data_IF_356953759066
#
_entry.id   IF_356953759066
#
_cell.length_a   1.000
_cell.length_b   1.000
_cell.length_c   1.000
_cell.angle_alpha   90.00
_cell.angle_beta   90.00
_cell.angle_gamma   90.00
#
_symmetry.space_group_name_H-M   'P 1'
#
loop_
_entity.id
_entity.type
_entity.pdbx_description
1 polymer ?
#
# COMPACT_ATOMS: atom_id res chain seq x y z
N UNK A 1 -10.64 -30.79 0.62
CA UNK A 1 -10.42 -30.71 2.44
C UNK A 1 -8.98 -30.66 1.89
N UNK A 2 -8.20 -29.37 2.52
CA UNK A 2 -7.04 -29.29 2.75
C UNK A 2 -6.59 -29.67 4.43
N UNK A 3 -5.78 -30.83 4.15
CA UNK A 3 -5.37 -31.07 5.99
C UNK A 3 -4.00 -30.59 6.21
N UNK A 4 -4.17 -29.49 7.11
CA UNK A 4 -2.74 -28.23 7.43
C UNK A 4 -2.47 -29.02 8.92
N UNK A 5 -2.15 -30.44 8.91
CA UNK A 5 -1.42 -30.84 10.35
C UNK A 5 0.33 -30.46 9.93
N UNK A 6 0.96 -30.13 8.81
CA UNK A 6 1.99 -29.93 8.75
C UNK A 6 3.07 -29.04 8.62
N UNK A 7 2.27 -27.55 9.07
CA UNK A 7 3.02 -26.43 9.64
C UNK A 7 3.47 -26.29 11.40
N UNK A 8 4.72 -26.83 11.11
CA UNK A 8 5.36 -26.60 12.71
C UNK A 8 5.80 -24.74 12.52
N UNK A 9 4.71 -24.15 13.76
CA UNK A 9 5.36 -23.15 13.55
C UNK A 9 5.80 -22.42 14.54
N UNK A 10 6.83 -23.21 14.46
CA UNK A 10 7.65 -23.32 15.91
C UNK A 10 9.40 -22.62 15.39
N UNK A 11 9.34 -22.35 13.77
CA UNK A 11 10.78 -23.06 13.04
C UNK A 11 11.59 -21.15 12.94
N UNK A 12 10.55 -20.08 13.11
CA UNK A 12 11.13 -18.48 13.23
C UNK A 12 11.50 -18.23 14.56
N UNK A 13 12.32 -18.09 14.81
CA UNK A 13 13.01 -17.99 16.79
C UNK A 13 13.11 -16.22 16.20
N UNK A 14 12.26 -15.72 16.68
CA UNK A 14 12.43 -13.99 16.76
C UNK A 14 13.03 -13.91 18.17
N UNK A 15 14.47 -14.21 17.90
CA UNK A 15 14.99 -13.66 19.19
C UNK A 15 16.48 -13.46 17.91
N UNK A 16 16.30 -12.19 17.11
CA UNK A 16 17.79 -11.44 16.65
C UNK A 16 17.39 -10.25 17.68
N UNK A 17 18.42 -9.88 18.51
CA UNK A 17 18.60 -8.66 19.20
C UNK A 17 18.40 -6.97 18.98
N UNK A 18 17.39 -6.94 18.51
CA UNK A 18 17.04 -5.35 18.88
C UNK A 18 17.96 -4.83 19.59
N UNK A 19 19.23 -4.67 19.22
CA UNK A 19 19.77 -3.22 20.20
C UNK A 19 19.28 -2.29 19.53
N UNK A 20 18.66 -1.11 20.53
CA UNK A 20 17.86 -0.09 20.36
C UNK A 20 18.80 1.28 19.58
N UNK A 21 18.51 1.20 18.46
CA UNK A 21 19.26 2.09 17.58
C UNK A 21 18.16 3.37 16.83
N UNK A 22 18.38 4.30 17.30
CA UNK A 22 17.49 5.68 17.10
C UNK A 22 16.50 5.81 15.94
N UNK A 23 15.62 6.26 16.26
CA UNK A 23 14.64 6.81 14.82
C UNK A 23 15.49 7.02 13.85
N UNK A 24 15.20 6.90 12.91
CA UNK A 24 15.33 7.08 11.24
C UNK A 24 15.03 6.14 10.03
N UNK A 25 13.78 6.45 9.48
CA UNK A 25 13.49 5.66 8.45
C UNK A 25 14.52 4.36 7.88
N UNK A 26 14.40 3.65 8.79
CA UNK A 26 14.96 2.15 7.74
C UNK A 26 14.30 1.37 6.77
N UNK A 27 12.78 1.96 6.86
CA UNK A 27 12.40 1.16 5.64
C UNK A 27 12.71 1.69 4.32
N UNK A 28 12.21 3.39 3.96
CA UNK A 28 12.73 3.93 2.94
C UNK A 28 14.44 3.21 2.59
N UNK A 29 15.56 3.49 3.53
CA UNK A 29 16.85 3.09 3.01
C UNK A 29 16.90 1.51 2.05
N UNK A 30 16.07 0.80 2.66
CA UNK A 30 16.11 -0.67 2.23
C UNK A 30 15.86 -0.52 0.83
N UNK A 31 14.79 0.17 0.30
CA UNK A 31 14.12 0.28 -1.21
C UNK A 31 15.48 1.45 -1.89
N UNK A 32 15.90 1.61 -1.50
CA UNK A 32 17.13 2.38 -2.03
C UNK A 32 18.44 1.53 -2.47
N UNK A 33 18.83 0.68 -1.43
CA UNK A 33 19.75 -0.14 -1.59
C UNK A 33 19.29 -1.51 -3.07
N UNK A 34 17.99 -1.65 -3.01
CA UNK A 34 17.65 -2.57 -3.80
C UNK A 34 18.44 -2.88 -4.88
N UNK A 35 19.36 -3.91 -4.79
CA UNK A 35 20.03 -4.30 -6.28
C UNK A 35 19.06 -5.64 -6.86
N UNK A 36 18.71 -5.23 -8.25
CA UNK A 36 18.21 -6.14 -9.07
C UNK A 36 19.03 -7.46 -8.71
N UNK A 37 18.61 -8.71 -8.22
CA UNK A 37 19.85 -10.07 -8.34
C UNK A 37 19.15 -11.06 -9.87
N UNK A 38 18.48 -10.57 -10.48
CA UNK A 38 17.69 -11.33 -11.42
C UNK A 38 17.90 -10.22 -12.83
N UNK A 39 18.74 -11.01 -14.11
CA UNK A 39 18.29 -10.53 -15.15
C UNK A 39 17.45 -10.85 -15.90
N UNK A 40 16.13 -11.59 -15.27
CA UNK A 40 15.11 -11.64 -15.99
C UNK A 40 13.91 -10.52 -15.80
N UNK A 41 13.90 -9.98 -15.04
CA UNK A 41 13.44 -8.77 -14.63
C UNK A 41 13.62 -7.40 -15.35
N UNK A 42 14.57 -7.37 -16.10
CA UNK A 42 15.55 -5.95 -16.76
C UNK A 42 14.31 -5.21 -17.32
N UNK A 43 13.42 -5.50 -18.44
CA UNK A 43 12.12 -4.89 -18.74
C UNK A 43 11.08 -4.49 -17.85
N UNK A 44 11.34 -4.89 -17.05
CA UNK A 44 9.79 -4.23 -15.90
C UNK A 44 10.59 -2.91 -15.58
N UNK A 45 11.92 -3.34 -15.08
CA UNK A 45 12.79 -2.50 -14.18
C UNK A 45 13.34 -1.30 -15.46
N UNK A 46 13.34 -1.45 -16.73
CA UNK A 46 13.70 -0.54 -17.65
C UNK A 46 11.90 0.49 -17.73
N UNK A 47 10.70 -0.76 -17.72
CA UNK A 47 9.27 -0.03 -18.11
C UNK A 47 9.24 1.45 -16.79
N UNK A 48 9.62 1.03 -15.66
CA UNK A 48 10.02 1.47 -14.06
C UNK A 48 10.43 3.22 -14.13
N UNK A 49 11.75 2.12 -14.78
CA UNK A 49 13.02 3.67 -14.84
C UNK A 49 12.63 4.64 -15.95
N UNK A 50 11.34 4.39 -16.80
CA UNK A 50 11.30 5.84 -18.21
C UNK A 50 9.96 5.85 -17.94
N UNK A 51 9.04 6.31 -16.51
CA UNK A 51 8.59 6.91 -15.96
C UNK A 51 8.99 8.04 -15.41
N UNK A 52 8.15 9.21 -16.38
CA UNK A 52 8.67 10.70 -16.24
C UNK A 52 7.78 11.21 -14.96
N UNK A 53 7.07 11.16 -14.28
CA UNK A 53 6.63 11.28 -12.86
C UNK A 53 7.72 11.09 -11.89
N UNK A 54 8.33 11.77 -10.92
CA UNK A 54 9.68 11.02 -10.03
C UNK A 54 8.53 10.42 -9.01
N UNK A 55 7.56 10.32 -8.47
CA UNK A 55 6.62 10.16 -7.59
C UNK A 55 6.17 8.74 -8.12
N UNK A 56 5.26 8.77 -8.89
CA UNK A 56 5.05 7.47 -9.92
C UNK A 56 6.12 6.49 -10.37
N UNK A 57 7.08 6.94 -10.54
CA UNK A 57 8.54 5.96 -10.47
C UNK A 57 8.83 5.61 -9.25
N UNK A 58 8.99 6.50 -7.99
CA UNK A 58 9.05 5.96 -6.92
C UNK A 58 8.27 5.26 -5.83
N UNK A 59 7.24 5.41 -6.19
CA UNK A 59 5.70 4.01 -5.84
C UNK A 59 5.62 3.05 -6.33
N UNK A 60 6.45 2.96 -7.90
CA UNK A 60 6.56 1.78 -8.44
C UNK A 60 7.86 0.95 -8.64
N UNK A 61 9.11 1.63 -7.97
CA UNK A 61 9.90 0.83 -7.51
C UNK A 61 9.63 0.23 -5.78
N UNK A 62 8.97 1.15 -4.92
CA UNK A 62 8.77 0.64 -3.76
C UNK A 62 7.89 -0.51 -3.88
N UNK A 63 7.03 -0.96 -5.06
CA UNK A 63 5.55 -1.78 -4.84
C UNK A 63 6.67 -3.24 -5.93
N UNK A 64 7.75 -2.87 -6.90
CA UNK A 64 8.43 -3.76 -7.22
C UNK A 64 9.11 -4.63 -6.21
N UNK A 65 9.94 -3.29 -5.19
CA UNK A 65 10.85 -4.46 -3.93
C UNK A 65 9.99 -5.19 -3.48
N UNK A 66 8.67 -4.61 -2.86
CA UNK A 66 7.66 -5.46 -1.97
C UNK A 66 7.40 -6.31 -2.73
N UNK A 67 7.11 -6.96 -3.98
CA UNK A 67 6.54 -7.73 -4.91
C UNK A 67 7.37 -8.78 -5.08
N UNK A 68 9.00 -8.41 -5.09
CA UNK A 68 10.10 -9.44 -5.25
C UNK A 68 10.84 -10.25 -3.71
N UNK A 69 10.45 -8.94 -2.97
CA UNK A 69 10.47 -9.73 -1.41
C UNK A 69 9.65 -10.98 -1.12
N UNK A 70 8.01 -10.63 -1.82
CA UNK A 70 6.73 -11.55 -1.32
C UNK A 70 7.22 -12.83 -2.30
N UNK A 71 8.33 -13.10 -3.29
CA UNK A 71 8.48 -14.11 -4.00
C UNK A 71 8.37 -14.06 -5.24
N UNK A 72 7.02 -12.80 -5.83
CA UNK A 72 7.26 -12.16 -6.98
C UNK A 72 8.03 -13.02 -8.45
N UNK A 73 7.88 -13.45 -9.15
CA UNK A 73 9.03 -13.79 -10.63
C UNK A 73 8.31 -12.81 -11.23
N UNK A 74 9.19 -11.71 -12.18
CA UNK A 74 8.34 -11.17 -13.36
C UNK A 74 8.99 -11.56 -14.54
N UNK A 75 9.62 -12.61 -14.39
CA UNK A 75 10.42 -13.58 -16.04
C UNK A 75 9.25 -13.70 -17.34
N UNK A 76 7.85 -13.80 -16.87
CA UNK A 76 7.06 -13.89 -17.98
C UNK A 76 5.93 -12.68 -17.85
N UNK A 77 6.44 -11.53 -17.33
CA UNK A 77 5.33 -10.53 -17.61
C UNK A 77 5.52 -9.88 -18.58
N UNK A 78 4.39 -9.72 -19.09
CA UNK A 78 4.18 -8.49 -20.57
C UNK A 78 4.39 -7.23 -20.28
N UNK A 79 4.05 -6.29 -18.84
CA UNK A 79 4.34 -4.92 -18.90
C UNK A 79 4.17 -4.88 -17.15
N UNK A 80 4.88 -4.00 -16.67
CA UNK A 80 4.63 -3.42 -15.38
C UNK A 80 2.89 -3.04 -14.91
N UNK A 81 2.90 -2.19 -16.13
CA UNK A 81 1.02 -1.62 -16.04
C UNK A 81 0.00 -3.38 -15.84
N UNK A 82 0.42 -4.45 -16.54
CA UNK A 82 -0.03 -5.37 -16.25
C UNK A 82 0.23 -6.02 -14.73
N UNK A 83 1.13 -5.97 -14.65
CA UNK A 83 1.11 -6.56 -12.92
C UNK A 83 0.23 -5.98 -12.03
N UNK A 84 0.96 -4.43 -12.02
CA UNK A 84 -0.22 -3.42 -11.10
C UNK A 84 -1.78 -3.48 -10.91
N UNK A 85 -2.05 -4.27 -12.56
CA UNK A 85 -3.62 -4.48 -12.59
C UNK A 85 -3.72 -5.92 -11.97
N UNK A 86 -3.16 -7.04 -11.32
CA UNK A 86 -3.23 -8.12 -11.01
C UNK A 86 -2.81 -8.00 -9.43
N UNK A 87 -2.58 -6.78 -8.78
CA UNK A 87 -2.45 -6.86 -7.41
C UNK A 87 -3.41 -6.22 -7.10
N UNK A 88 -4.16 -6.53 -6.08
CA UNK A 88 -5.17 -6.20 -4.89
C UNK A 88 -4.40 -5.68 -3.66
N UNK A 89 -5.31 -4.18 -3.91
CA UNK A 89 -4.59 -3.55 -2.83
C UNK A 89 -5.41 -2.05 -2.46
N UNK A 90 -5.44 -1.24 -1.53
CA UNK A 90 -5.79 0.51 -1.16
C UNK A 90 -4.87 1.54 -1.15
N UNK A 91 -4.38 2.50 -1.91
CA UNK A 91 -4.93 2.61 -3.15
C UNK A 91 -4.66 1.49 -4.49
N UNK A 92 -5.25 1.52 -5.17
CA UNK A 92 -4.84 0.26 -6.17
C UNK A 92 -3.41 0.95 -6.83
N UNK A 93 -2.18 0.00 -7.53
CA UNK A 93 -1.01 0.00 -7.44
C UNK A 93 -1.16 1.27 -8.79
N UNK A 94 -2.32 0.99 -9.70
CA UNK A 94 -2.58 1.74 -11.00
C UNK A 94 -3.03 3.26 -10.24
N UNK A 95 -3.44 3.16 -9.44
CA UNK A 95 -3.71 5.29 -8.84
C UNK A 95 -2.52 5.51 -9.37
N UNK A 96 -2.48 6.85 -9.43
CA UNK A 96 -1.49 8.12 -9.78
C UNK A 96 -0.45 7.79 -8.10
N UNK A 97 0.99 8.16 -8.24
CA UNK A 97 1.96 8.46 -7.76
C UNK A 97 1.55 9.07 -6.79
N UNK A 98 1.06 10.33 -6.51
CA UNK A 98 1.03 11.42 -5.64
C UNK A 98 -0.08 10.84 -4.72
N UNK A 99 -1.21 9.91 -4.76
CA UNK A 99 -2.23 9.29 -3.93
C UNK A 99 -1.52 7.94 -3.61
N UNK A 100 -1.00 7.18 -4.06
CA UNK A 100 -0.16 6.16 -3.41
C UNK A 100 0.92 6.45 -2.50
N UNK A 101 1.60 7.79 -2.63
CA UNK A 101 2.54 8.18 -1.64
C UNK A 101 2.05 8.76 -0.29
N UNK A 102 0.31 9.58 -0.48
CA UNK A 102 0.26 10.43 0.13
C UNK A 102 -0.97 9.45 1.61
N UNK A 103 -1.01 8.13 0.80
CA UNK A 103 -1.67 7.23 1.84
C UNK A 103 -0.33 5.92 2.52
N UNK A 104 0.73 6.09 1.59
CA UNK A 104 1.90 5.42 2.13
C UNK A 104 2.09 6.26 3.59
N UNK A 105 2.32 7.93 3.32
CA UNK A 105 2.77 8.84 3.85
C UNK A 105 1.67 8.40 5.28
N UNK A 106 0.44 8.36 5.07
CA UNK A 106 -0.23 8.47 6.25
C UNK A 106 -0.40 7.15 6.97
N UNK A 107 -0.27 5.59 6.51
CA UNK A 107 0.42 4.37 6.79
C UNK A 107 1.19 4.47 8.11
N UNK A 108 2.45 5.43 7.97
CA UNK A 108 3.47 5.25 8.74
C UNK A 108 3.08 6.25 10.36
N UNK A 109 1.95 6.77 10.13
CA UNK A 109 1.24 6.58 11.48
C UNK A 109 0.36 5.82 12.57
N UNK A 110 0.16 4.81 11.82
CA UNK A 110 -0.46 3.63 11.83
C UNK A 110 0.69 2.56 12.75
N UNK A 111 0.31 2.01 13.64
CA UNK A 111 1.13 0.70 14.97
C UNK A 111 1.48 -0.26 13.23
N UNK A 112 2.75 -0.96 13.21
CA UNK A 112 2.73 -2.05 12.09
C UNK A 112 1.96 -2.77 12.29
N UNK A 113 1.21 -3.47 13.30
CA UNK A 113 0.61 -4.53 13.70
C UNK A 113 -0.78 -4.68 13.37
N UNK A 114 -1.42 -3.19 13.24
CA UNK A 114 -2.78 -2.89 13.04
C UNK A 114 -2.52 -2.47 11.12
N UNK A 115 -1.34 -1.71 10.55
CA UNK A 115 -1.80 -1.33 9.59
C UNK A 115 -1.94 -2.55 8.17
N UNK A 116 -1.53 -3.53 8.17
CA UNK A 116 -1.42 -4.22 7.40
C UNK A 116 -3.19 -4.97 7.06
N UNK A 117 -3.78 -5.00 8.16
CA UNK A 117 -5.46 -5.46 8.73
C UNK A 117 -6.59 -4.34 7.94
N UNK A 118 -5.93 -2.92 8.68
CA UNK A 118 -6.82 -1.41 8.13
C UNK A 118 -6.65 -1.39 6.71
N UNK A 119 -5.22 -1.43 5.92
CA UNK A 119 -5.43 -1.32 4.48
C UNK A 119 -5.79 -2.35 3.40
N UNK A 120 -5.85 -3.89 4.25
CA UNK A 120 -6.83 -4.81 3.53
C UNK A 120 -8.39 -4.35 3.62
N UNK A 121 -8.82 -4.21 4.96
CA UNK A 121 -10.29 -3.16 5.14
C UNK A 121 -10.23 -2.11 3.75
N UNK A 122 -9.39 -1.53 3.85
CA UNK A 122 -9.79 -0.24 3.08
C UNK A 122 -9.66 -0.68 1.57
N UNK A 123 -9.39 -1.87 1.20
CA UNK A 123 -9.23 -2.30 0.01
C UNK A 123 -10.57 -3.22 -0.61
N UNK A 124 -10.89 -3.74 0.79
CA UNK A 124 -12.19 -4.66 0.43
C UNK A 124 -13.36 -3.35 0.58
N UNK A 125 -13.40 -1.94 1.13
CA UNK A 125 -14.48 -1.09 0.68
C UNK A 125 -14.02 -0.14 -0.07
N UNK A 126 -13.27 -0.16 -0.58
CA UNK A 126 -12.77 0.61 -1.88
C UNK A 126 -13.29 -0.06 -2.90
N UNK A 127 -13.03 -1.43 -3.11
CA UNK A 127 -13.82 -2.31 -3.92
C UNK A 127 -15.50 -2.04 -4.22
N UNK A 128 -16.15 -2.45 -2.61
CA UNK A 128 -17.73 -1.32 -2.58
C UNK A 128 -17.82 -0.99 -3.37
N UNK A 129 -17.34 0.49 -3.27
CA UNK A 129 -17.48 1.99 -3.43
C UNK A 129 -17.66 1.75 -4.86
N UNK A 130 -16.21 1.82 -5.25
CA UNK A 130 -16.15 1.85 -6.61
C UNK A 130 -17.31 0.86 -7.72
N UNK A 131 -17.68 0.07 -6.95
CA UNK A 131 -19.04 -0.94 -7.74
C UNK A 131 -20.04 -0.38 -7.22
N UNK A 132 -20.07 0.36 -6.58
CA UNK A 132 -21.30 1.16 -6.42
C UNK A 132 -21.57 2.45 -7.10
N UNK A 133 -20.46 3.01 -7.68
CA UNK A 133 -20.49 4.65 -7.36
C UNK A 133 -19.35 4.35 -8.93
N UNK A 134 -19.67 3.66 -9.96
CA UNK A 134 -19.24 3.48 -11.23
C UNK A 134 -19.04 5.35 -11.81
N UNK A 135 -19.64 6.42 -11.31
CA UNK A 135 -19.44 7.57 -11.79
C UNK A 135 -18.27 8.43 -10.79
N UNK A 136 -17.41 8.30 -11.36
CA UNK A 136 -16.04 9.12 -11.42
C UNK A 136 -14.74 8.68 -11.84
N UNK A 137 -13.80 9.79 -11.75
CA UNK A 137 -12.44 9.32 -12.18
C UNK A 137 -11.48 8.57 -10.59
N UNK A 138 -11.51 7.77 -10.96
CA UNK A 138 -10.75 6.84 -10.08
C UNK A 138 -8.52 7.54 -10.06
N UNK A 139 -8.53 8.07 -10.23
CA UNK A 139 -7.02 9.35 -10.91
C UNK A 139 -6.90 10.48 -10.09
N UNK A 140 -8.37 11.06 -9.91
CA UNK A 140 -8.42 12.31 -9.14
C UNK A 140 -8.49 12.64 -8.03
N UNK A 141 -8.41 13.81 -6.72
CA UNK A 141 -8.27 13.68 -5.24
C UNK A 141 -9.84 13.72 -5.26
N UNK A 142 -10.84 14.01 -5.82
CA UNK A 142 -12.22 14.61 -5.58
C UNK A 142 -12.67 12.87 -5.66
N UNK A 143 -12.04 11.96 -6.24
CA UNK A 143 -12.49 10.72 -6.11
C UNK A 143 -12.35 10.12 -4.76
N UNK A 144 -11.21 10.17 -3.92
CA UNK A 144 -10.55 9.50 -3.37
C UNK A 144 -10.97 10.18 -1.53
N UNK A 145 -11.26 11.42 -2.14
CA UNK A 145 -11.95 12.69 -0.85
C UNK A 145 -13.54 11.80 -0.41
N UNK A 146 -14.15 11.83 -2.10
CA UNK A 146 -15.42 11.02 -1.41
C UNK A 146 -15.04 9.86 -1.26
N UNK A 147 -14.32 8.78 -1.41
CA UNK A 147 -14.05 6.97 -0.98
C UNK A 147 -13.80 7.50 1.13
N UNK A 148 -13.00 8.71 0.91
CA UNK A 148 -12.52 8.93 2.55
C UNK A 148 -13.84 9.15 3.56
N UNK A 149 -14.88 10.35 2.92
CA UNK A 149 -15.88 10.27 3.24
C UNK A 149 -17.16 9.09 3.62
N UNK A 150 -16.89 8.32 2.35
CA UNK A 150 -17.85 6.74 2.90
C UNK A 150 -17.15 5.53 3.51
N UNK A 151 -15.73 5.55 3.57
CA UNK A 151 -15.01 4.69 4.69
C UNK A 151 -15.35 5.62 6.03
N UNK A 152 -14.84 6.65 6.35
CA UNK A 152 -15.35 7.44 7.48
C UNK A 152 -16.74 7.01 8.07
N UNK A 153 -17.91 7.12 7.15
CA UNK A 153 -19.23 6.85 7.76
C UNK A 153 -19.19 5.33 7.98
N UNK A 154 -18.31 4.62 7.24
CA UNK A 154 -18.32 2.99 7.73
C UNK A 154 -18.08 2.70 8.69
N UNK A 155 -16.83 3.55 9.09
CA UNK A 155 -15.43 3.40 10.26
C UNK A 155 -16.52 3.66 11.46
N UNK A 156 -17.53 4.86 11.69
CA UNK A 156 -18.03 5.50 12.85
C UNK A 156 -19.49 4.69 12.93
N UNK A 157 -20.47 4.19 11.83
CA UNK A 157 -20.97 2.98 11.74
C UNK A 157 -20.99 1.97 12.88
N UNK A 158 -19.84 1.34 12.07
CA UNK A 158 -19.04 0.23 13.12
C UNK A 158 -18.36 0.25 14.21
N UNK A 159 -18.23 0.77 14.91
CA UNK A 159 -17.55 1.60 16.04
C UNK A 159 -17.11 0.45 16.85
N UNK A 160 -18.68 0.34 17.26
CA UNK A 160 -19.26 -1.01 18.54
C UNK A 160 -18.56 -2.23 17.98
N UNK A 161 -18.14 -2.71 16.58
CA UNK A 161 -18.16 -4.06 16.16
C UNK A 161 -16.26 -4.04 15.83
N UNK A 162 -15.77 -2.84 15.49
CA UNK A 162 -14.04 -2.97 14.99
C UNK A 162 -13.46 -3.09 16.40
N UNK A 163 -13.90 -2.90 17.66
CA UNK A 163 -13.08 -2.37 18.32
C UNK A 163 -12.15 -1.69 18.59
N UNK A 164 -12.04 -0.77 19.87
CA UNK A 164 -11.55 0.79 19.79
C UNK A 164 -10.17 1.03 19.26
N UNK A 165 -9.07 0.13 18.75
CA UNK A 165 -8.06 0.45 18.20
C UNK A 165 -8.26 0.77 16.97
N UNK A 166 -9.00 -0.45 16.10
CA UNK A 166 -8.96 -0.55 14.75
C UNK A 166 -9.79 0.99 14.38
N UNK A 167 -11.39 0.88 15.54
CA UNK A 167 -11.96 2.11 14.77
C UNK A 167 -11.00 3.71 14.73
N UNK A 168 -10.04 3.58 15.53
CA UNK A 168 -9.01 5.02 16.34
C UNK A 168 -8.06 5.33 14.98
N UNK A 169 -7.42 4.01 14.58
CA UNK A 169 -5.94 4.06 13.62
C UNK A 169 -6.79 4.13 12.63
N UNK A 170 -8.12 3.41 12.09
CA UNK A 170 -8.39 3.47 10.24
C UNK A 170 -9.06 5.38 10.40
N UNK A 171 -9.78 6.17 11.77
CA UNK A 171 -10.09 6.94 11.62
C UNK A 171 -8.70 7.86 11.57
N UNK A 172 -7.80 7.97 12.45
CA UNK A 172 -6.59 8.36 11.89
C UNK A 172 -5.85 8.66 10.61
N UNK A 173 -5.63 7.13 10.40
CA UNK A 173 -5.15 6.87 8.62
C UNK A 173 -6.36 7.91 7.52
N UNK A 174 -7.15 7.73 7.89
CA UNK A 174 -8.28 8.38 6.39
C UNK A 174 -8.04 10.04 6.51
N UNK A 175 -8.42 10.51 8.21
CA UNK A 175 -7.60 12.23 8.48
C UNK A 175 -6.34 12.05 7.60
N UNK A 176 -5.45 11.52 8.08
CA UNK A 176 -4.13 11.97 7.90
C UNK A 176 -3.52 11.88 6.09
N UNK A 177 -4.50 10.87 5.85
CA UNK A 177 -4.50 10.66 4.23
C UNK A 177 -5.48 11.67 3.30
N UNK A 178 -6.21 12.20 3.81
CA UNK A 178 -7.24 13.55 3.40
C UNK A 178 -6.43 14.99 3.42
N UNK A 179 -5.68 14.77 4.56
CA UNK A 179 -4.29 16.08 4.83
C UNK A 179 -3.31 15.89 3.54
N UNK A 180 -2.53 14.70 3.77
CA UNK A 180 -1.65 14.59 2.59
C UNK A 180 -2.17 14.85 0.87
N UNK A 181 -3.61 13.88 0.86
CA UNK A 181 -3.73 14.28 -0.62
C UNK A 181 -4.58 16.00 -0.91
N UNK A 182 -4.26 16.58 0.17
CA UNK A 182 -4.46 18.25 0.03
C UNK A 182 -3.04 19.04 -0.07
N UNK A 183 -1.94 18.60 0.66
CA UNK A 183 -0.49 19.23 0.01
C UNK A 183 -0.05 18.72 -1.09
N UNK A 184 -0.40 17.75 -1.52
CA UNK A 184 -0.20 17.35 -3.07
C UNK A 184 -0.88 18.28 -4.13
N UNK A 185 -1.96 18.92 -4.04
CA UNK A 185 -2.54 20.23 -4.52
C UNK A 185 -1.65 21.22 -4.86
N UNK A 186 -1.28 21.61 -3.44
CA UNK A 186 -0.80 23.00 -3.23
C UNK A 186 0.54 23.39 -3.59
N UNK A 187 1.60 21.80 -4.04
CA UNK A 187 2.59 21.64 -4.55
C UNK A 187 3.20 21.59 -6.15
N UNK A 188 1.76 21.78 -7.16
CA UNK A 188 1.73 22.04 -8.73
C UNK A 188 1.77 23.89 -8.64
#
# INVERSE_FOLDING_TARGET
MINLNGININKYNFNDKISKKNNSNSQDSEVYDFKPTSTGDKHILDEINNETDPIDKQEDLLLYAHLKKAGIDFKNSSSWEQEKSRVSGFPPPTAPGYIRQAFREALLNVPENEGANIAFDLSCEYNMYTSQNKAGNPNSISFYNDFIKYASQCNDFNSNLLGEDVYKYTKKLLNDFSLNLQKSTTSK
#
